data_IF_504316143940
#
_entry.id   IF_504316143940
#
_cell.length_a   1.000
_cell.length_b   1.000
_cell.length_c   1.000
_cell.angle_alpha   90.00
_cell.angle_beta   90.00
_cell.angle_gamma   90.00
#
_symmetry.space_group_name_H-M   'P 1'
#
loop_
_entity.id
_entity.type
_entity.pdbx_description
1 polymer ?
#
# COMPACT_ATOMS: atom_id res chain seq x y z
N UNK A 1 -3.12 6.18 -29.28
CA UNK A 1 -3.63 4.67 -29.56
C UNK A 1 -5.05 4.71 -28.97
N UNK A 2 -5.65 4.13 -30.16
CA UNK A 2 -7.18 4.16 -29.43
C UNK A 2 -7.79 3.09 -28.62
N UNK A 3 -8.62 3.23 -28.06
CA UNK A 3 -9.15 2.36 -27.31
C UNK A 3 -9.65 0.83 -27.31
N UNK A 4 -9.74 1.18 -29.09
CA UNK A 4 -10.02 -0.27 -29.66
C UNK A 4 -8.67 -1.04 -30.16
N UNK A 5 -7.28 -0.63 -29.90
CA UNK A 5 -6.39 -1.24 -30.20
C UNK A 5 -5.76 -2.32 -29.02
N UNK A 6 -6.80 -1.89 -27.67
CA UNK A 6 -5.96 -2.74 -26.55
C UNK A 6 -6.37 -4.42 -26.80
N UNK A 7 -6.19 -5.19 -26.09
CA UNK A 7 -6.39 -6.96 -26.03
C UNK A 7 -8.01 -6.77 -25.27
N UNK A 8 -8.98 -7.70 -25.39
CA UNK A 8 -9.90 -7.94 -24.69
C UNK A 8 -9.40 -8.52 -23.29
N UNK A 9 -10.26 -7.63 -22.21
CA UNK A 9 -9.48 -8.23 -20.53
C UNK A 9 -9.91 -9.88 -20.34
N UNK A 10 -9.35 -10.61 -19.93
CA UNK A 10 -9.77 -11.74 -19.27
C UNK A 10 -9.97 -11.15 -18.15
N UNK A 11 -11.54 -11.94 -17.97
CA UNK A 11 -12.25 -11.81 -16.76
C UNK A 11 -11.88 -13.24 -15.86
N UNK A 12 -11.28 -13.86 -16.51
CA UNK A 12 -11.57 -15.53 -15.38
C UNK A 12 -10.46 -14.73 -14.41
N UNK A 13 -9.28 -14.47 -14.58
CA UNK A 13 -8.70 -13.57 -13.67
C UNK A 13 -8.90 -13.05 -12.73
N UNK A 14 -9.92 -12.26 -12.75
CA UNK A 14 -9.81 -11.21 -11.61
C UNK A 14 -12.30 -11.91 -11.06
N UNK A 15 -11.71 -11.36 -9.82
CA UNK A 15 -12.95 -11.82 -9.02
C UNK A 15 -12.96 -10.38 -7.97
N UNK A 16 -14.53 -10.21 -7.79
CA UNK A 16 -15.51 -9.33 -7.31
C UNK A 16 -15.49 -9.62 -5.56
N UNK A 17 -14.61 -8.88 -4.85
CA UNK A 17 -14.72 -9.39 -3.48
C UNK A 17 -14.65 -8.09 -2.68
N UNK A 18 -15.80 -7.93 -1.79
CA UNK A 18 -16.12 -7.46 -0.13
C UNK A 18 -14.73 -6.53 0.52
N UNK A 19 -14.98 -5.31 0.79
CA UNK A 19 -14.36 -4.47 1.13
C UNK A 19 -14.24 -5.21 3.39
N UNK A 20 -14.97 -5.88 3.64
CA UNK A 20 -14.98 -6.16 4.68
C UNK A 20 -15.01 -7.47 5.08
N UNK A 21 -13.95 -8.01 3.65
CA UNK A 21 -13.69 -9.23 4.03
C UNK A 21 -11.99 -9.32 4.38
N UNK A 22 -11.74 -10.46 5.01
CA UNK A 22 -10.47 -10.50 5.12
C UNK A 22 -9.73 -10.55 4.00
N UNK A 23 -9.34 -9.78 3.16
CA UNK A 23 -8.61 -10.15 1.99
C UNK A 23 -6.88 -10.99 1.59
N UNK A 24 -6.66 -11.79 0.84
CA UNK A 24 -5.51 -12.40 0.86
C UNK A 24 -4.13 -11.17 0.44
N UNK A 25 -4.87 -9.84 0.28
CA UNK A 25 -3.64 -8.82 0.38
C UNK A 25 -3.27 -8.42 1.86
N UNK A 26 -4.65 -8.68 2.75
CA UNK A 26 -4.11 -8.24 4.34
C UNK A 26 -3.15 -9.67 4.60
N UNK A 27 -3.88 -10.74 4.28
CA UNK A 27 -2.85 -12.28 4.87
C UNK A 27 -1.41 -12.11 4.21
N UNK A 28 -1.21 -11.53 3.18
CA UNK A 28 -0.04 -11.36 2.86
C UNK A 28 0.97 -9.82 3.38
N UNK A 29 0.50 -9.12 4.00
CA UNK A 29 0.99 -8.09 3.93
C UNK A 29 1.48 -8.15 5.79
N UNK A 30 0.46 -9.09 6.18
CA UNK A 30 0.78 -9.49 7.54
C UNK A 30 2.26 -10.35 7.74
N UNK A 31 2.24 -11.39 6.88
CA UNK A 31 3.31 -12.11 6.52
C UNK A 31 4.62 -11.80 6.26
N UNK A 32 4.73 -10.31 6.01
CA UNK A 32 5.63 -9.74 5.47
C UNK A 32 6.46 -8.82 7.29
N UNK A 33 7.90 -9.11 7.38
CA UNK A 33 8.16 -8.00 8.28
C UNK A 33 7.87 -6.62 8.13
N UNK A 34 7.84 -6.06 9.29
CA UNK A 34 7.44 -4.33 9.54
C UNK A 34 8.59 -3.71 8.18
N UNK A 35 9.68 -4.30 8.39
CA UNK A 35 10.72 -3.65 7.74
C UNK A 35 10.15 -3.25 5.53
N UNK A 36 9.47 -4.55 5.57
CA UNK A 36 9.45 -5.01 3.66
C UNK A 36 7.79 -4.01 3.21
N UNK A 37 7.51 -3.96 4.79
CA UNK A 37 5.94 -2.92 4.76
C UNK A 37 6.31 -1.37 4.46
N UNK A 38 7.51 -1.02 4.89
CA UNK A 38 7.93 0.30 5.07
C UNK A 38 8.74 0.42 3.83
N UNK A 39 9.25 -0.57 3.54
CA UNK A 39 10.00 -0.51 1.48
C UNK A 39 8.34 -0.33 0.78
N UNK A 40 7.57 -1.17 0.68
CA UNK A 40 6.58 -1.12 -0.03
C UNK A 40 6.14 0.00 0.01
N UNK A 41 5.61 0.89 1.24
CA UNK A 41 4.72 2.28 1.35
C UNK A 41 5.77 3.19 0.62
N UNK A 42 7.00 2.93 0.59
CA UNK A 42 8.14 4.41 0.17
C UNK A 42 8.07 4.16 -1.53
N UNK A 43 7.68 3.08 -1.97
CA UNK A 43 7.59 2.98 -3.22
C UNK A 43 6.05 3.31 -3.62
N UNK A 44 5.40 2.62 -2.90
CA UNK A 44 3.73 3.77 -3.62
C UNK A 44 3.99 5.09 -2.94
N UNK A 45 4.61 5.79 -1.93
CA UNK A 45 4.39 7.33 -1.91
C UNK A 45 5.22 7.38 -3.04
N UNK A 46 6.00 6.84 -3.72
CA UNK A 46 6.97 8.07 -4.67
C UNK A 46 5.99 7.71 -6.14
N UNK A 47 5.60 6.35 -6.39
CA UNK A 47 4.60 6.39 -7.59
C UNK A 47 3.34 7.89 -7.39
N UNK A 48 2.95 7.83 -6.01
CA UNK A 48 1.31 8.50 -6.24
C UNK A 48 1.85 10.31 -5.53
N UNK A 49 2.99 10.67 -5.09
CA UNK A 49 3.03 11.79 -4.93
C UNK A 49 3.92 12.59 -5.77
N UNK A 50 5.07 11.72 -6.66
CA UNK A 50 5.89 12.63 -7.49
C UNK A 50 7.53 12.49 -6.76
N UNK A 51 8.65 12.50 -7.48
CA UNK A 51 9.80 12.35 -6.62
C UNK A 51 10.21 14.07 -6.02
N UNK A 52 9.37 14.76 -6.37
CA UNK A 52 9.48 16.25 -5.91
C UNK A 52 9.41 16.50 -4.72
N UNK A 53 7.34 15.96 -4.60
CA UNK A 53 6.82 15.98 -3.26
C UNK A 53 7.48 14.73 -2.20
N UNK A 54 8.29 13.98 -2.44
CA UNK A 54 9.18 12.78 -1.62
C UNK A 54 10.32 13.39 -1.24
N UNK A 55 11.13 14.42 -1.92
CA UNK A 55 12.39 14.71 -0.85
C UNK A 55 12.04 15.72 0.56
N UNK A 56 10.94 15.73 1.04
CA UNK A 56 10.51 16.09 2.71
C UNK A 56 10.35 14.16 2.93
N UNK A 57 11.38 13.57 3.59
CA UNK A 57 11.44 12.59 4.21
C UNK A 57 10.64 12.47 5.50
N UNK A 58 9.64 11.39 5.37
CA UNK A 58 8.36 11.11 5.82
C UNK A 58 8.89 11.60 7.63
N UNK A 59 8.00 12.19 8.06
CA UNK A 59 7.89 13.09 9.33
C UNK A 59 7.92 11.49 10.43
N UNK A 60 9.38 11.82 11.06
CA UNK A 60 9.44 11.08 12.23
C UNK A 60 8.93 11.46 13.25
N UNK A 61 7.90 11.19 13.37
CA UNK A 61 6.35 11.53 14.72
C UNK A 61 6.35 10.04 14.98
N UNK A 62 7.89 9.42 15.94
CA UNK A 62 7.47 8.32 16.92
C UNK A 62 7.55 9.33 18.21
N UNK A 63 6.50 8.85 19.39
CA UNK A 63 6.54 9.49 20.55
C UNK A 63 6.35 8.19 21.32
N UNK A 64 6.89 7.94 22.36
CA UNK A 64 7.11 6.87 23.61
C UNK A 64 6.53 7.65 24.35
N UNK A 65 4.84 7.33 24.46
CA UNK A 65 4.36 8.43 25.78
C UNK A 65 4.37 6.96 26.96
N UNK A 66 5.17 7.67 28.53
CA UNK A 66 4.74 6.85 29.50
C UNK A 66 3.22 6.20 29.92
N UNK A 67 2.86 4.95 29.95
CA UNK A 67 1.46 4.93 30.62
C UNK A 67 1.03 5.21 32.04
N UNK A 68 0.53 6.19 32.07
CA UNK A 68 0.28 6.32 33.60
C UNK A 68 -0.98 5.78 34.41
N UNK A 69 -0.23 5.02 34.99
CA UNK A 69 -0.67 3.70 35.62
C UNK A 69 -1.70 4.34 36.74
N UNK A 70 -2.88 4.31 37.13
CA UNK A 70 -3.95 5.01 38.28
C UNK A 70 -3.66 4.29 39.25
#
# INVERSE_FOLDING_TARGET
>A
MNMKDLPPLDKTAISVTSLGDSSDDDKYWHSRTPEERMRAMEVMRRMVYGEDRTTGRLQRSIEVVDLKQG
#
